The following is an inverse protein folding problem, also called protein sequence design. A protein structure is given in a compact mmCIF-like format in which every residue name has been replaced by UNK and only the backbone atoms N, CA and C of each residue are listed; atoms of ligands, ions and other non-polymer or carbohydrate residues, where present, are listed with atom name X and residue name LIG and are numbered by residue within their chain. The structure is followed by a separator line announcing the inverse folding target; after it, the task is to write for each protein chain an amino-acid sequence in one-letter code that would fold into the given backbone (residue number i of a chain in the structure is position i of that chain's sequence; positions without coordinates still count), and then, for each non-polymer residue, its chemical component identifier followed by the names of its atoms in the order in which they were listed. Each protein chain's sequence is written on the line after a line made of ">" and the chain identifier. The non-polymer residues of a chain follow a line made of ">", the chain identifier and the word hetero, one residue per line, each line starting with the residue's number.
data_IF_038947019414
#
_entry.id   IF_038947019414
#
_cell.length_a   1.000
_cell.length_b   1.000
_cell.length_c   1.000
_cell.angle_alpha   90.00
_cell.angle_beta   90.00
_cell.angle_gamma   90.00
#
_symmetry.space_group_name_H-M   'P 1'
#
loop_
_entity.id
_entity.type
_entity.pdbx_description
1 polymer ?
#
# COMPACT_ATOMS: atom_id res chain seq x y z
N UNK A 1 -9.71 0.67 11.26
CA UNK A 1 -10.36 -0.77 11.28
C UNK A 1 -9.66 -0.96 12.17
N UNK A 2 -8.56 -1.70 12.83
CA UNK A 2 -7.94 -1.99 13.80
C UNK A 2 -7.91 -1.19 14.95
N UNK A 3 -7.16 -0.19 14.95
CA UNK A 3 -7.51 1.29 15.75
C UNK A 3 -8.54 2.12 16.31
N UNK A 4 -9.93 1.74 15.10
CA UNK A 4 -11.34 1.83 15.76
C UNK A 4 -11.94 0.85 16.24
N UNK A 5 -11.44 -0.09 16.61
CA UNK A 5 -12.46 -0.95 17.21
C UNK A 5 -13.71 -1.49 16.68
N UNK A 6 -14.12 -1.21 15.55
CA UNK A 6 -14.93 -1.47 14.80
C UNK A 6 -15.67 -2.87 14.51
N UNK A 7 -14.94 -3.96 15.08
CA UNK A 7 -15.52 -5.47 14.98
C UNK A 7 -15.69 -5.32 13.41
N UNK A 8 -15.58 -5.00 12.28
CA UNK A 8 -15.51 -5.49 10.44
C UNK A 8 -14.20 -5.61 10.14
N UNK A 9 -14.21 -7.28 9.54
CA UNK A 9 -12.97 -7.66 9.19
C UNK A 9 -13.86 -6.95 7.04
N UNK A 10 -12.88 -6.21 6.82
CA UNK A 10 -13.55 -5.66 5.24
C UNK A 10 -12.61 -6.40 4.14
N UNK A 11 -13.62 -7.04 3.71
CA UNK A 11 -12.76 -7.73 2.29
C UNK A 11 -12.65 -7.15 1.18
N UNK A 12 -10.86 -7.10 1.29
CA UNK A 12 -9.98 -6.31 0.35
C UNK A 12 -9.92 -6.84 -1.08
N UNK A 13 -10.19 -6.77 -2.50
CA UNK A 13 -10.06 -7.46 -3.50
C UNK A 13 -8.70 -6.66 -3.87
N UNK A 14 -7.55 -7.16 -4.36
CA UNK A 14 -6.17 -6.92 -4.71
C UNK A 14 -6.43 -6.83 -6.30
N UNK A 15 -5.89 -5.52 -7.14
CA UNK A 15 -5.95 -5.13 -8.32
C UNK A 15 -4.61 -5.19 -8.72
N UNK A 16 -4.09 -5.99 -9.84
CA UNK A 16 -2.24 -6.02 -10.66
C UNK A 16 -2.40 -5.28 -11.53
N UNK A 17 -2.39 -4.72 -12.59
CA UNK A 17 -1.90 -3.73 -13.79
C UNK A 17 -3.58 -3.17 -13.58
N UNK A 18 -3.47 -2.39 -15.03
CA UNK A 18 -4.54 -1.25 -14.83
C UNK A 18 -5.81 -2.51 -15.99
N UNK A 19 -5.66 -3.84 -16.09
CA UNK A 19 -6.54 -4.45 -16.94
C UNK A 19 -7.46 -5.09 -15.39
N UNK A 20 -6.76 -5.71 -14.65
CA UNK A 20 -7.37 -5.98 -13.44
C UNK A 20 -8.30 -4.91 -12.82
N UNK A 21 -7.61 -3.76 -12.30
CA UNK A 21 -8.41 -2.57 -11.79
C UNK A 21 -9.67 -2.13 -12.50
N UNK A 22 -9.98 -1.75 -14.22
CA UNK A 22 -10.79 -1.68 -15.05
C UNK A 22 -11.64 -2.85 -14.88
N UNK A 23 -11.78 -4.24 -14.29
CA UNK A 23 -12.32 -5.57 -14.33
C UNK A 23 -13.20 -5.24 -12.82
N UNK A 24 -12.40 -5.23 -11.78
CA UNK A 24 -12.87 -4.76 -10.86
C UNK A 24 -14.08 -3.27 -10.55
N UNK A 25 -13.55 -2.16 -11.22
CA UNK A 25 -14.57 -0.82 -11.15
C UNK A 25 -15.67 -1.62 -12.43
N UNK A 26 -15.72 -2.27 -13.19
CA UNK A 26 -16.63 -2.58 -13.89
C UNK A 26 -17.77 -3.64 -13.18
N UNK A 27 -16.70 -4.34 -12.41
CA UNK A 27 -18.18 -5.11 -11.61
C UNK A 27 -18.45 -4.41 -10.48
N UNK A 28 -18.13 -3.13 -9.70
CA UNK A 28 -18.15 -2.21 -8.90
C UNK A 28 -19.57 -1.64 -8.96
N UNK A 29 -19.29 -0.74 -11.03
CA UNK A 29 -20.42 -0.66 -11.45
C UNK A 29 -21.57 -1.30 -11.57
N UNK A 30 -21.08 -2.62 -12.02
CA UNK A 30 -22.57 -3.16 -12.29
C UNK A 30 -23.33 -4.24 -10.60
N UNK A 31 -22.87 -3.27 -9.63
CA UNK A 31 -23.44 -3.38 -8.37
C UNK A 31 -23.41 -5.10 -8.24
N UNK A 32 -21.95 -6.05 -8.84
CA UNK A 32 -21.15 -6.97 -8.60
C UNK A 32 -20.12 -7.50 -8.30
N UNK A 33 -19.71 -6.28 -7.49
CA UNK A 33 -18.37 -6.34 -6.56
C UNK A 33 -18.63 -7.15 -5.19
N UNK A 34 -17.90 -8.18 -4.84
CA UNK A 34 -18.32 -9.03 -4.07
C UNK A 34 -17.48 -8.52 -2.44
N UNK A 35 -16.58 -7.91 -2.78
CA UNK A 35 -15.46 -6.88 -1.65
C UNK A 35 -15.93 -5.42 -1.73
N UNK A 36 -15.61 -5.38 -0.22
CA UNK A 36 -15.71 -4.18 0.50
C UNK A 36 -14.63 -2.87 0.29
N UNK A 37 -13.70 -3.26 -0.31
CA UNK A 37 -12.22 -2.25 -0.63
C UNK A 37 -11.36 -2.50 -1.62
N UNK A 38 -11.36 -2.04 -2.71
CA UNK A 38 -10.79 -2.16 -4.09
C UNK A 38 -9.06 -1.55 -3.43
N UNK A 39 -8.08 -1.98 -3.37
CA UNK A 39 -6.83 -1.43 -3.93
C UNK A 39 -6.50 -2.28 -5.44
N UNK A 40 -5.95 -1.08 -5.98
CA UNK A 40 -5.64 -1.05 -7.17
C UNK A 40 -4.35 -0.45 -8.00
N UNK A 41 -3.41 -1.48 -8.41
CA UNK A 41 -2.12 -0.85 -9.24
C UNK A 41 -2.29 -0.92 -10.37
N UNK A 42 -1.99 0.41 -10.82
CA UNK A 42 -1.62 0.78 -12.28
C UNK A 42 -0.81 -0.66 -12.85
N UNK A 43 -0.13 -0.25 -12.55
CA UNK A 43 1.90 -1.49 -13.01
C UNK A 43 1.92 -2.94 -12.67
N UNK A 44 1.88 -3.61 -13.63
CA UNK A 44 1.86 -5.20 -13.01
C UNK A 44 3.40 -5.51 -11.97
N UNK A 45 3.00 -5.71 -10.99
CA UNK A 45 3.78 -6.36 -10.09
C UNK A 45 3.72 -4.71 -8.80
N UNK A 46 3.28 -4.13 -8.55
CA UNK A 46 2.69 -3.12 -8.24
C UNK A 46 4.15 -1.74 -8.35
N UNK A 47 4.26 -0.45 -7.16
CA UNK A 47 5.36 -0.14 -7.74
C UNK A 47 6.86 -0.66 -7.82
N UNK A 48 7.38 -1.42 -7.70
CA UNK A 48 8.55 -2.05 -8.23
C UNK A 48 8.76 -2.18 -9.72
N UNK A 49 7.49 -2.36 -10.28
CA UNK A 49 7.17 -2.72 -11.63
C UNK A 49 7.07 -1.56 -12.56
N UNK A 50 7.02 -0.34 -12.06
CA UNK A 50 6.53 0.79 -12.73
C UNK A 50 7.13 1.51 -14.13
N UNK A 51 7.55 2.38 -14.81
CA UNK A 51 7.56 2.50 -16.15
C UNK A 51 8.99 3.41 -15.50
N UNK A 52 9.28 3.69 -14.32
CA UNK A 52 10.56 4.64 -14.30
C UNK A 52 11.45 3.51 -12.99
N UNK A 53 11.09 2.26 -13.02
CA UNK A 53 12.18 1.65 -12.22
C UNK A 53 13.41 1.51 -13.26
N UNK A 54 14.41 1.56 -11.77
CA UNK A 54 15.73 1.76 -12.27
C UNK A 54 16.23 0.36 -12.64
N UNK A 55 15.90 -0.94 -12.23
CA UNK A 55 16.35 -2.01 -12.14
C UNK A 55 15.13 -3.14 -12.54
N UNK A 56 15.48 -4.06 -13.32
CA UNK A 56 14.33 -4.94 -13.28
C UNK A 56 13.32 -5.59 -12.25
N UNK A 57 12.11 -5.42 -12.37
CA UNK A 57 11.12 -6.19 -11.53
C UNK A 57 11.56 -7.26 -10.27
N UNK A 58 12.29 -7.91 -11.02
CA UNK A 58 12.33 -9.23 -9.97
C UNK A 58 13.64 -9.36 -9.11
N UNK A 59 14.93 -8.46 -9.84
CA UNK A 59 15.50 -8.00 -9.03
C UNK A 59 15.31 -7.38 -7.85
N UNK A 60 14.24 -5.97 -7.90
CA UNK A 60 14.05 -5.15 -7.29
C UNK A 60 13.37 -5.80 -6.29
N UNK A 61 12.24 -6.08 -6.84
CA UNK A 61 11.25 -6.89 -5.57
C UNK A 61 11.95 -7.66 -4.40
N UNK A 62 12.89 -8.48 -4.91
CA UNK A 62 13.71 -9.64 -3.91
C UNK A 62 14.86 -8.42 -3.38
N UNK A 63 15.46 -7.47 -3.79
CA UNK A 63 16.17 -5.93 -2.52
C UNK A 63 15.42 -5.85 -1.94
N UNK A 64 14.40 -5.63 -1.90
CA UNK A 64 12.93 -4.66 -1.07
C UNK A 64 12.28 -5.90 -0.07
N UNK A 65 11.96 -7.28 -0.53
CA UNK A 65 11.78 -8.02 0.90
C UNK A 65 12.76 -8.51 1.15
N UNK A 66 13.94 -8.20 1.33
CA UNK A 66 15.38 -8.37 1.77
C UNK A 66 15.57 -7.68 2.93
N UNK A 67 14.66 -6.23 2.64
CA UNK A 67 14.80 -4.59 3.25
C UNK A 67 13.65 -4.85 4.37
N UNK A 68 12.51 -5.42 3.66
CA UNK A 68 11.45 -6.05 4.57
C UNK A 68 11.85 -6.47 6.06
N UNK A 69 12.25 -7.79 5.48
CA UNK A 69 12.60 -9.01 6.77
C UNK A 69 13.72 -8.40 7.56
N UNK A 70 14.53 -7.56 7.55
CA UNK A 70 15.10 -6.74 8.30
C UNK A 70 14.51 -5.77 9.19
N UNK A 71 13.34 -5.37 9.02
CA UNK A 71 12.72 -4.38 9.67
C UNK A 71 12.63 -5.10 10.57
N UNK A 72 12.41 -4.13 12.26
CA UNK A 72 11.63 -4.71 13.29
C UNK A 72 10.56 -4.33 13.80
N UNK A 73 9.98 -4.88 14.61
CA UNK A 73 8.65 -4.60 15.36
C UNK A 73 8.11 -3.69 15.71
N UNK A 74 8.94 -2.30 15.53
CA UNK A 74 8.82 -1.06 16.04
C UNK A 74 7.47 -0.28 15.04
N UNK A 75 6.51 0.21 15.63
CA UNK A 75 5.95 0.97 15.13
C UNK A 75 6.02 2.28 14.30
N UNK A 76 5.32 2.82 14.17
CA UNK A 76 5.19 4.57 12.86
C UNK A 76 5.71 4.96 14.73
N UNK A 77 4.99 5.07 16.18
CA UNK A 77 5.17 5.81 17.23
C UNK A 77 5.73 5.20 18.00
N UNK A 78 6.05 4.30 18.06
CA UNK A 78 7.85 4.27 18.66
C UNK A 78 8.94 5.02 18.01
N UNK A 79 8.55 4.81 16.73
CA UNK A 79 9.44 5.53 15.60
C UNK A 79 10.04 7.19 16.15
N UNK A 80 8.49 7.82 16.24
CA UNK A 80 8.48 9.16 15.81
C UNK A 80 8.76 9.82 17.26
N UNK A 81 8.73 8.98 18.62
CA UNK A 81 8.95 9.16 20.43
C UNK A 81 10.53 9.73 19.84
N UNK A 82 11.48 8.99 18.92
CA UNK A 82 12.74 9.36 18.63
C UNK A 82 12.92 10.78 18.55
N UNK A 83 11.98 11.35 17.45
CA UNK A 83 12.16 12.72 16.84
C UNK A 83 11.41 14.46 18.06
N UNK A 84 11.97 14.79 17.70
CA UNK A 84 11.45 16.14 18.74
C UNK A 84 10.67 17.19 17.69
N UNK A 85 9.51 16.12 17.93
CA UNK A 85 8.35 17.03 17.01
C UNK A 85 7.96 18.47 16.68
N UNK A 86 8.60 19.06 17.97
CA UNK A 86 7.89 20.34 18.53
C UNK A 86 8.78 21.04 17.65
N UNK A 87 10.56 20.96 17.62
CA UNK A 87 11.58 21.90 16.73
C UNK A 87 11.61 21.85 15.71
N UNK A 88 11.00 21.21 14.55
CA UNK A 88 10.28 21.84 13.29
C UNK A 88 9.00 22.66 12.73
N UNK A 89 9.10 23.30 12.32
CA UNK A 89 8.03 24.63 11.39
C UNK A 89 6.98 22.83 10.73
N UNK A 90 5.88 23.20 10.52
CA UNK A 90 5.20 21.58 9.98
C UNK A 90 3.96 22.77 8.90
N UNK A 91 4.26 23.98 9.27
CA UNK A 91 3.58 24.97 8.10
C UNK A 91 4.76 25.32 7.20
N UNK A 92 4.44 25.46 6.44
CA UNK A 92 5.18 25.81 4.83
C UNK A 92 5.06 27.47 5.19
N UNK A 93 6.24 28.67 5.71
CA UNK A 93 6.21 30.17 5.37
C UNK A 93 5.79 30.57 4.21
#
# INVERSE_FOLDING_TARGET
>A
MKEMEAGIEPKVCKANGAAECRKFLMLMKAGKLPDDFIEGMACEGGCVGGPSSFNDMIVTKKFRDDLLDKADDRQILDNLKNYHMETFSMHRE
#
